data_IF_632741409850
#
_entry.id   IF_632741409850
#
_cell.length_a   1.000
_cell.length_b   1.000
_cell.length_c   1.000
_cell.angle_alpha   90.00
_cell.angle_beta   90.00
_cell.angle_gamma   90.00
#
_symmetry.space_group_name_H-M   'P 1'
#
loop_
_entity.id
_entity.type
_entity.pdbx_description
1 polymer ?
#
# COMPACT_ATOMS: atom_id res chain seq x y z
N UNK A 1 11.06 1.26 -6.95
CA UNK A 1 10.97 0.67 -8.56
C UNK A 1 10.90 -0.65 -8.03
N UNK A 2 11.93 -1.82 -7.29
CA UNK A 2 12.01 -2.76 -7.16
C UNK A 2 10.36 -3.36 -6.32
N UNK A 3 10.10 -2.91 -5.29
CA UNK A 3 9.15 -3.20 -4.52
C UNK A 3 8.06 -2.78 -5.56
N UNK A 4 7.58 -2.03 -6.38
CA UNK A 4 6.25 -2.00 -7.26
C UNK A 4 6.48 -3.10 -8.32
N UNK A 5 7.73 -3.62 -8.84
CA UNK A 5 7.83 -4.31 -9.43
C UNK A 5 7.66 -5.93 -9.31
N UNK A 6 8.19 -5.86 -7.91
CA UNK A 6 7.40 -7.28 -6.86
C UNK A 6 5.78 -7.14 -7.18
N UNK A 7 5.31 -6.56 -6.36
CA UNK A 7 4.09 -6.21 -6.40
C UNK A 7 3.32 -6.43 -7.60
N UNK A 8 3.68 -5.94 -9.26
CA UNK A 8 3.28 -6.29 -10.41
C UNK A 8 2.98 -7.55 -10.71
N UNK A 9 4.17 -7.96 -10.32
CA UNK A 9 4.93 -9.43 -10.72
C UNK A 9 4.03 -10.68 -9.81
N UNK A 10 4.49 -10.35 -8.64
CA UNK A 10 3.39 -11.68 -7.75
C UNK A 10 1.82 -11.42 -6.82
N UNK A 11 1.66 -9.88 -7.13
CA UNK A 11 0.60 -9.76 -6.34
C UNK A 11 -1.00 -9.41 -7.87
N UNK A 12 -0.43 -8.60 -8.47
CA UNK A 12 -1.23 -8.42 -9.57
C UNK A 12 -1.58 -9.36 -9.89
N UNK A 13 -3.40 -9.71 -10.05
CA UNK A 13 -3.98 -10.54 -10.87
C UNK A 13 -4.12 -10.21 -12.39
N UNK A 14 -4.70 -11.09 -12.77
CA UNK A 14 -4.77 -10.82 -14.42
C UNK A 14 -6.04 -10.30 -14.90
N UNK A 15 -7.29 -9.81 -14.09
CA UNK A 15 -7.88 -8.98 -14.39
C UNK A 15 -7.62 -7.20 -14.02
N UNK A 16 -6.70 -7.06 -13.12
CA UNK A 16 -5.98 -5.54 -12.86
C UNK A 16 -6.01 -5.08 -11.00
N UNK A 17 -6.83 -6.02 -10.09
CA UNK A 17 -6.60 -6.26 -9.02
C UNK A 17 -5.23 -6.33 -8.07
N UNK A 18 -4.20 -5.97 -7.27
CA UNK A 18 -3.64 -6.59 -6.05
C UNK A 18 -4.44 -7.34 -5.00
N UNK A 19 -3.97 -8.41 -5.05
CA UNK A 19 -3.73 -9.80 -4.11
C UNK A 19 -3.17 -9.61 -2.85
N UNK A 20 -4.26 -9.53 -1.91
CA UNK A 20 -3.70 -9.36 -0.43
C UNK A 20 -2.92 -9.55 -0.01
N UNK A 21 -1.67 -11.00 -0.41
CA UNK A 21 -1.27 -11.62 0.41
C UNK A 21 -0.29 -12.56 -0.82
N UNK A 22 0.63 -13.31 0.30
CA UNK A 22 1.31 -14.38 -0.07
C UNK A 22 1.44 -14.80 1.27
N UNK A 23 0.56 -16.14 1.32
CA UNK A 23 1.35 -16.98 2.18
C UNK A 23 2.81 -16.96 2.90
N UNK A 24 3.39 -17.37 3.83
CA UNK A 24 4.60 -17.24 4.56
C UNK A 24 4.92 -18.57 4.15
N UNK A 25 4.10 -19.54 4.27
CA UNK A 25 4.41 -20.83 4.12
C UNK A 25 4.56 -21.38 2.23
N UNK A 26 5.89 -22.11 2.09
CA UNK A 26 6.27 -22.48 0.67
C UNK A 26 6.44 -24.06 1.33
N UNK A 27 5.97 -25.33 0.68
CA UNK A 27 6.67 -26.63 0.36
C UNK A 27 6.15 -26.90 2.25
N UNK A 28 5.18 -26.33 2.56
CA UNK A 28 4.95 -26.74 4.25
C UNK A 28 6.07 -26.23 4.63
N UNK A 29 6.99 -25.46 4.66
CA UNK A 29 7.73 -24.81 6.04
C UNK A 29 7.91 -23.63 4.90
N UNK A 30 8.04 -22.56 6.56
CA UNK A 30 7.91 -20.82 5.93
C UNK A 30 9.16 -20.09 5.82
N UNK A 31 8.58 -19.52 5.16
CA UNK A 31 10.13 -18.81 4.02
C UNK A 31 10.56 -19.21 3.49
N UNK A 32 10.48 -20.53 3.12
CA UNK A 32 11.49 -21.54 2.37
C UNK A 32 11.75 -20.24 1.13
N UNK A 33 10.49 -20.26 0.41
CA UNK A 33 10.72 -19.62 -1.22
C UNK A 33 11.91 -18.41 -1.04
N UNK A 34 11.68 -17.61 0.15
CA UNK A 34 12.60 -16.58 0.27
C UNK A 34 13.86 -16.70 0.58
N UNK A 35 14.29 -17.59 1.51
CA UNK A 35 15.61 -17.89 2.21
C UNK A 35 16.55 -18.63 1.69
N UNK A 36 17.65 -18.84 1.74
CA UNK A 36 18.82 -19.25 1.32
C UNK A 36 19.79 -19.68 2.32
N UNK A 37 20.18 -21.23 1.85
CA UNK A 37 21.91 -21.64 2.46
C UNK A 37 23.22 -21.04 1.79
N UNK A 38 23.56 -21.38 3.11
CA UNK A 38 25.49 -20.46 2.41
C UNK A 38 25.89 -21.48 1.39
N UNK A 39 25.49 -22.60 1.76
CA UNK A 39 26.56 -23.44 0.60
C UNK A 39 25.53 -23.82 -1.05
N UNK A 40 24.11 -23.02 -0.67
CA UNK A 40 23.12 -23.35 -1.89
C UNK A 40 23.69 -21.85 -2.89
N UNK A 41 23.36 -20.81 -2.14
CA UNK A 41 24.52 -19.92 -3.06
C UNK A 41 25.65 -19.85 -3.43
N UNK A 42 26.52 -20.91 -2.45
CA UNK A 42 28.52 -20.61 -2.87
C UNK A 42 28.11 -21.49 -4.22
N UNK A 43 27.42 -22.62 -4.20
CA UNK A 43 27.26 -23.31 -5.48
C UNK A 43 26.24 -22.49 -6.96
N UNK A 44 25.61 -21.69 -6.32
CA UNK A 44 24.93 -21.35 -7.47
C UNK A 44 25.82 -20.00 -8.26
N UNK A 45 26.12 -19.16 -7.46
CA UNK A 45 27.14 -17.87 -7.41
C UNK A 45 28.48 -18.00 -7.78
N UNK A 46 29.20 -18.98 -7.66
CA UNK A 46 30.61 -19.12 -8.01
C UNK A 46 31.57 -17.92 -7.34
N UNK A 47 32.23 -17.60 -8.41
CA UNK A 47 33.52 -16.16 -7.78
C UNK A 47 32.47 -15.34 -7.15
N UNK A 48 31.03 -15.51 -7.70
CA UNK A 48 30.42 -13.85 -7.08
C UNK A 48 30.09 -14.08 -5.88
N UNK A 49 30.17 -14.87 -4.73
CA UNK A 49 29.53 -15.59 -3.71
C UNK A 49 30.11 -14.85 -2.59
N UNK A 50 31.14 -14.63 -2.21
CA UNK A 50 31.21 -13.44 -1.23
C UNK A 50 31.15 -12.58 -1.07
N UNK A 51 30.78 -11.47 -2.25
CA UNK A 51 30.33 -10.36 -2.66
C UNK A 51 29.23 -9.86 -2.60
N UNK A 52 28.72 -10.92 -2.87
CA UNK A 52 26.78 -11.46 -2.85
C UNK A 52 26.25 -11.91 -1.77
N UNK A 53 26.63 -12.59 -1.00
CA UNK A 53 26.74 -13.15 0.74
C UNK A 53 27.18 -12.23 1.59
N UNK A 54 27.53 -11.45 1.15
CA UNK A 54 28.37 -10.19 2.10
C UNK A 54 27.09 -9.59 2.12
N UNK A 55 27.15 -9.05 0.81
CA UNK A 55 25.96 -7.68 0.71
C UNK A 55 24.77 -7.89 1.42
N UNK A 56 23.87 -9.51 1.59
CA UNK A 56 22.85 -9.94 1.50
C UNK A 56 22.32 -10.38 2.82
N UNK A 57 24.00 -10.58 3.51
CA UNK A 57 23.83 -10.64 4.94
C UNK A 57 24.08 -12.37 5.33
N UNK A 58 24.26 -13.11 4.09
CA UNK A 58 24.25 -14.39 4.21
C UNK A 58 25.08 -15.36 5.22
N UNK A 59 24.74 -15.48 5.76
CA UNK A 59 25.99 -16.63 7.03
C UNK A 59 25.91 -18.31 7.27
N UNK A 60 26.62 -18.94 7.12
CA UNK A 60 26.75 -20.32 7.43
C UNK A 60 26.01 -21.11 8.30
N UNK A 61 25.33 -20.35 9.57
CA UNK A 61 24.72 -20.38 10.55
C UNK A 61 22.68 -20.15 9.71
N UNK A 62 22.77 -19.22 8.95
CA UNK A 62 21.27 -18.72 8.87
C UNK A 62 20.65 -17.92 10.24
N UNK A 63 19.10 -17.05 9.96
CA UNK A 63 18.87 -16.62 10.76
C UNK A 63 17.18 -17.55 11.01
N UNK A 64 16.87 -18.50 10.16
CA UNK A 64 15.72 -19.43 10.08
C UNK A 64 16.54 -21.12 9.43
N UNK A 65 16.33 -21.82 10.60
CA UNK A 65 16.62 -23.37 10.26
C UNK A 65 18.16 -23.48 9.52
N UNK A 66 18.78 -23.33 9.36
CA UNK A 66 20.09 -23.16 8.53
C UNK A 66 20.21 -22.00 7.50
N UNK A 67 19.10 -21.38 7.36
CA UNK A 67 18.91 -20.80 5.51
C UNK A 67 18.64 -19.19 6.68
N UNK A 68 19.47 -18.44 5.46
CA UNK A 68 19.28 -16.77 5.44
C UNK A 68 18.37 -15.49 4.89
N UNK A 69 17.74 -14.96 6.06
CA UNK A 69 16.59 -14.11 5.23
C UNK A 69 17.67 -12.82 4.89
N UNK A 70 17.26 -12.51 3.49
CA UNK A 70 18.27 -11.50 2.72
C UNK A 70 18.02 -10.18 3.52
N UNK A 71 18.94 -9.36 3.66
CA UNK A 71 18.86 -8.07 4.43
C UNK A 71 19.94 -7.36 3.75
N UNK A 72 20.22 -5.57 3.78
CA UNK A 72 21.30 -5.23 3.47
C UNK A 72 22.36 -5.49 4.81
N UNK A 73 23.14 -6.18 4.42
CA UNK A 73 24.41 -5.88 5.83
C UNK A 73 25.17 -5.18 6.37
N UNK A 74 25.17 -4.20 5.25
CA UNK A 74 25.75 -2.45 5.16
C UNK A 74 24.78 -1.72 4.66
N UNK A 75 24.97 -0.15 4.27
CA UNK A 75 24.62 0.73 3.29
C UNK A 75 25.93 0.68 2.02
N UNK A 76 25.17 0.17 0.55
CA UNK A 76 25.87 0.27 -0.62
C UNK A 76 27.20 0.83 -0.63
N UNK A 77 27.16 1.77 -0.13
CA UNK A 77 28.39 2.60 -0.26
C UNK A 77 29.35 2.42 0.57
N UNK A 78 29.29 1.95 1.92
CA UNK A 78 30.53 1.26 2.95
C UNK A 78 30.35 0.46 2.62
N UNK A 79 29.53 -0.59 2.05
CA UNK A 79 29.74 -2.00 1.78
C UNK A 79 31.01 -1.92 0.61
N UNK A 80 30.92 -1.27 -0.46
CA UNK A 80 31.30 -0.80 -1.92
C UNK A 80 32.90 -0.65 -1.06
N UNK A 81 33.01 0.72 -0.17
CA UNK A 81 34.32 0.79 -0.09
C UNK A 81 35.23 -0.11 1.03
N UNK A 82 34.47 -1.21 1.47
CA UNK A 82 34.97 -2.26 2.52
C UNK A 82 35.99 -3.46 1.37
N UNK A 83 35.02 -3.14 0.29
CA UNK A 83 35.48 -4.02 -0.67
C UNK A 83 36.26 -3.71 -1.69
N UNK A 84 36.73 -2.50 -1.38
CA UNK A 84 37.78 -1.83 -2.40
C UNK A 84 37.00 -1.56 -3.93
N UNK A 85 35.87 -1.32 -4.41
CA UNK A 85 34.78 -1.48 -5.09
C UNK A 85 34.49 -0.40 -5.09
N UNK A 86 34.07 -0.01 -7.08
CA UNK A 86 33.19 1.55 -7.54
C UNK A 86 31.56 0.99 -6.70
N UNK A 87 30.72 1.87 -6.53
CA UNK A 87 29.45 1.98 -6.85
C UNK A 87 29.14 0.76 -8.01
N UNK A 88 29.45 1.27 -9.17
CA UNK A 88 29.04 0.69 -9.93
C UNK A 88 29.27 -0.88 -10.35
N UNK A 89 30.95 -1.00 -10.19
CA UNK A 89 31.17 -2.37 -10.36
C UNK A 89 30.20 -3.32 -9.21
N UNK A 90 29.97 -2.59 -7.54
CA UNK A 90 29.47 -3.49 -6.67
C UNK A 90 27.91 -3.72 -7.24
N UNK A 91 27.12 -2.71 -8.23
CA UNK A 91 25.57 -2.66 -8.68
C UNK A 91 26.12 -3.88 -9.68
N UNK A 92 26.89 -3.79 -10.16
CA UNK A 92 26.87 -4.74 -11.70
C UNK A 92 27.13 -6.36 -11.30
N UNK A 93 27.70 -6.33 -9.62
CA UNK A 93 27.99 -8.09 -9.31
C UNK A 93 26.48 -8.33 -8.54
N UNK A 94 26.23 -7.36 -7.97
CA UNK A 94 24.91 -7.60 -7.00
C UNK A 94 23.61 -8.13 -7.93
N UNK A 95 23.74 -7.38 -8.85
CA UNK A 95 22.75 -6.82 -10.26
C UNK A 95 22.61 -8.54 -10.89
N UNK A 96 23.69 -9.11 -11.21
CA UNK A 96 23.85 -10.54 -11.89
C UNK A 96 23.91 -11.63 -11.07
N UNK A 97 24.61 -11.16 -9.53
CA UNK A 97 24.17 -12.53 -8.26
C UNK A 97 22.36 -12.35 -8.06
N UNK A 98 21.79 -11.37 -8.00
CA UNK A 98 20.19 -11.05 -8.04
C UNK A 98 19.52 -12.29 -9.10
N UNK A 99 20.12 -11.83 -10.29
CA UNK A 99 19.16 -12.48 -11.20
C UNK A 99 19.27 -13.60 -11.39
N UNK A 100 20.92 -14.24 -10.81
CA UNK A 100 20.92 -15.60 -10.76
C UNK A 100 20.03 -16.56 -9.81
N UNK A 101 20.17 -16.04 -8.45
CA UNK A 101 19.20 -16.09 -7.29
C UNK A 101 17.89 -15.75 -7.43
N UNK A 102 16.86 -15.56 -8.38
CA UNK A 102 15.76 -14.92 -9.13
C UNK A 102 15.70 -16.46 -9.90
N UNK A 103 16.35 -16.42 -10.94
CA UNK A 103 16.13 -17.67 -11.77
C UNK A 103 15.89 -18.99 -11.14
N UNK A 104 17.07 -19.21 -10.04
CA UNK A 104 16.87 -20.64 -9.26
C UNK A 104 15.75 -20.78 -8.37
N UNK A 105 15.24 -19.44 -7.80
CA UNK A 105 14.13 -19.14 -6.90
C UNK A 105 13.25 -19.36 -7.64
N UNK A 106 12.71 -19.20 -8.81
CA UNK A 106 11.36 -19.10 -9.61
C UNK A 106 11.43 -20.57 -10.45
N UNK A 107 12.47 -21.29 -9.50
CA UNK A 107 12.00 -23.11 -10.07
C UNK A 107 11.93 -23.59 -8.42
N UNK A 108 11.25 -22.71 -7.59
CA UNK A 108 10.62 -23.06 -6.05
C UNK A 108 9.48 -23.39 -6.78
N UNK A 109 8.27 -23.84 -5.29
CA UNK A 109 7.06 -23.90 -5.46
C UNK A 109 6.86 -22.42 -5.02
N UNK A 110 6.16 -22.06 -5.43
CA UNK A 110 5.54 -20.65 -5.29
C UNK A 110 4.70 -20.75 -3.92
N UNK A 111 4.87 -19.62 -3.21
CA UNK A 111 4.05 -19.64 -1.69
C UNK A 111 2.27 -18.93 -2.62
N UNK A 112 1.71 -19.65 -2.03
CA UNK A 112 -0.07 -19.51 -2.15
C UNK A 112 -0.34 -18.40 -2.14
N UNK A 113 -0.87 -17.51 -3.05
CA UNK A 113 -1.63 -16.10 -2.92
C UNK A 113 -2.74 -16.10 -2.61
N UNK A 114 -3.35 -15.01 -1.44
CA UNK A 114 -4.67 -15.08 -1.21
C UNK A 114 -5.27 -14.09 -2.29
N UNK A 115 -6.09 -14.42 -2.82
CA UNK A 115 -6.60 -14.27 -4.71
C UNK A 115 -7.50 -12.65 -4.30
N UNK A 116 -7.94 -13.09 -3.00
CA UNK A 116 -8.67 -12.01 -2.41
C UNK A 116 -7.93 -9.68 -2.72
N UNK A 117 -8.89 -9.13 -3.05
CA UNK A 117 -8.64 -7.93 -3.30
C UNK A 117 -9.03 -6.83 -2.60
N UNK A 118 -8.40 -6.63 -1.77
CA UNK A 118 -8.86 -5.57 -0.85
C UNK A 118 -8.70 -3.79 -1.07
N UNK A 119 -10.17 -3.61 -1.21
CA UNK A 119 -10.15 -1.67 -1.63
C UNK A 119 -9.09 -0.79 -1.08
N UNK A 120 -9.26 -0.66 0.28
CA UNK A 120 -8.62 0.09 0.90
C UNK A 120 -6.79 0.09 0.31
N UNK A 121 -6.57 -1.29 0.22
CA UNK A 121 -4.93 -1.39 0.05
C UNK A 121 -4.46 -1.52 -1.47
N UNK A 122 -5.84 -1.70 -2.37
CA UNK A 122 -5.44 -1.32 -3.87
C UNK A 122 -5.67 0.26 -3.83
N UNK A 123 -6.53 1.00 -3.22
CA UNK A 123 -6.52 2.41 -3.00
C UNK A 123 -4.82 2.59 -2.61
N UNK A 124 -4.11 2.69 -1.55
CA UNK A 124 -3.16 2.34 -1.15
C UNK A 124 -1.93 2.52 -2.53
N UNK A 125 -2.57 1.49 -3.20
CA UNK A 125 -0.85 0.78 -4.44
C UNK A 125 -1.36 1.90 -5.27
N UNK A 126 -2.54 2.60 -5.66
CA UNK A 126 -2.68 3.46 -6.89
C UNK A 126 -1.69 4.71 -6.65
N UNK A 127 -1.93 5.05 -5.42
CA UNK A 127 -1.33 6.07 -4.69
C UNK A 127 0.42 5.93 -5.46
N UNK A 128 0.52 5.05 -4.49
CA UNK A 128 2.05 5.05 -4.26
C UNK A 128 2.54 4.84 -6.37
N UNK A 129 1.86 4.25 -6.70
CA UNK A 129 2.18 3.59 -8.35
C UNK A 129 2.20 4.64 -9.13
N UNK A 130 0.99 5.65 -9.11
CA UNK A 130 1.37 7.01 -9.92
C UNK A 130 2.30 8.23 -9.07
N UNK A 131 2.65 8.14 -8.01
CA UNK A 131 3.75 8.89 -7.64
C UNK A 131 5.06 8.08 -7.92
N UNK A 132 5.04 6.62 -8.00
CA UNK A 132 6.17 6.70 -9.05
C UNK A 132 6.67 6.46 -10.38
N UNK A 133 5.29 6.63 -10.58
CA UNK A 133 5.00 6.78 -12.43
C UNK A 133 5.73 8.80 -12.28
N UNK A 134 5.47 9.23 -11.54
CA UNK A 134 5.37 10.73 -11.17
C UNK A 134 7.04 11.01 -11.30
N UNK A 135 7.32 10.64 -10.84
CA UNK A 135 9.26 10.87 -10.27
C UNK A 135 9.87 10.18 -11.54
N UNK A 136 9.53 8.61 -11.74
CA UNK A 136 10.44 7.83 -12.92
C UNK A 136 10.18 8.32 -14.40
N UNK A 137 9.22 8.81 -14.66
CA UNK A 137 8.31 8.97 -15.92
C UNK A 137 8.50 7.94 -16.75
N UNK A 138 7.82 6.96 -16.46
CA UNK A 138 7.69 5.94 -16.69
C UNK A 138 6.15 5.60 -16.89
N UNK A 139 5.99 5.00 -18.00
CA UNK A 139 3.84 5.23 -18.01
C UNK A 139 3.60 3.86 -17.49
N UNK A 140 4.46 3.20 -17.48
CA UNK A 140 4.08 1.53 -17.13
C UNK A 140 3.05 1.56 -15.73
N UNK A 141 3.96 2.31 -14.63
CA UNK A 141 3.19 2.86 -13.58
C UNK A 141 2.04 3.39 -13.47
N UNK A 142 1.48 4.17 -14.20
CA UNK A 142 0.54 4.78 -14.24
C UNK A 142 -0.79 4.19 -15.00
N UNK A 143 -0.58 3.37 -15.89
CA UNK A 143 -1.10 2.76 -16.55
C UNK A 143 -1.65 1.22 -15.76
N UNK A 144 -1.03 0.93 -14.69
CA UNK A 144 -1.35 0.09 -13.63
C UNK A 144 -2.41 0.50 -12.73
N UNK A 145 -2.07 2.00 -12.51
CA UNK A 145 -2.86 2.62 -11.30
C UNK A 145 -4.07 2.71 -11.91
N UNK A 146 -4.15 2.85 -13.29
CA UNK A 146 -5.17 3.59 -13.99
C UNK A 146 -5.89 2.41 -14.12
N UNK A 147 -5.76 0.85 -14.12
CA UNK A 147 -6.06 -0.22 -14.64
C UNK A 147 -6.40 -0.58 -13.15
N UNK A 148 -5.92 -0.17 -12.07
CA UNK A 148 -6.48 -0.98 -10.52
C UNK A 148 -7.84 -0.31 -10.06
N UNK A 149 -7.41 0.90 -10.58
CA UNK A 149 -8.94 1.90 -10.44
C UNK A 149 -9.82 1.30 -10.97
N UNK A 150 -10.00 0.90 -12.80
CA UNK A 150 -10.59 0.42 -13.29
C UNK A 150 -11.50 -0.42 -13.11
N UNK A 151 -10.49 -1.70 -12.47
CA UNK A 151 -10.90 -3.01 -12.02
C UNK A 151 -11.89 -2.68 -10.16
N UNK A 152 -11.08 -1.91 -9.52
CA UNK A 152 -12.53 -1.50 -8.49
C UNK A 152 -13.71 -1.02 -9.03
N UNK A 153 -13.88 0.02 -10.09
CA UNK A 153 -15.08 0.90 -10.56
C UNK A 153 -16.10 -0.57 -10.71
N UNK A 154 -15.22 -0.76 -11.62
CA UNK A 154 -15.97 -2.58 -12.36
C UNK A 154 -16.75 -3.62 -11.57
N UNK A 155 -16.06 -3.80 -10.14
CA UNK A 155 -16.15 -5.17 -9.80
C UNK A 155 -15.94 -5.16 -8.79
N UNK A 156 -16.00 -4.07 -7.89
CA UNK A 156 -16.39 -3.67 -6.41
C UNK A 156 -17.17 -2.36 -5.92
N UNK A 157 -18.20 -2.38 -6.83
CA UNK A 157 -19.35 -1.29 -6.68
C UNK A 157 -20.70 -2.05 -7.22
N UNK A 158 -21.23 -2.09 -6.38
CA UNK A 158 -22.67 -2.56 -6.94
C UNK A 158 -23.14 -2.13 -7.62
N UNK A 159 -24.77 -2.39 -7.99
CA UNK A 159 -25.44 -1.81 -9.11
C UNK A 159 -26.07 -0.43 -8.29
N UNK A 160 -26.38 -0.25 -7.27
CA UNK A 160 -26.75 0.53 -6.35
C UNK A 160 -25.61 1.89 -6.06
N UNK A 161 -24.35 1.78 -6.78
CA UNK A 161 -23.34 2.39 -6.57
C UNK A 161 -22.17 2.31 -5.32
N UNK A 162 -22.50 0.93 -4.26
CA UNK A 162 -22.10 0.93 -2.72
C UNK A 162 -20.39 0.78 -2.97
N UNK A 163 -19.92 1.16 -2.32
CA UNK A 163 -18.60 0.11 -2.61
C UNK A 163 -18.30 -0.88 -1.61
N UNK A 164 -17.68 -1.65 -2.51
CA UNK A 164 -17.11 -3.33 -1.71
C UNK A 164 -15.28 -3.24 -0.72
N UNK A 165 -15.79 -3.93 0.03
CA UNK A 165 -14.52 -4.05 0.29
C UNK A 165 -13.38 -4.85 0.13
N UNK A 166 -14.08 -5.92 -0.43
CA UNK A 166 -13.20 -6.94 -1.04
C UNK A 166 -13.87 -7.14 -2.34
N UNK A 167 -13.37 -7.96 -2.70
CA UNK A 167 -13.30 -8.59 -4.14
C UNK A 167 -12.75 -10.23 -4.04
N UNK A 168 -13.69 -11.41 -4.19
CA UNK A 168 -12.85 -12.30 -4.17
C UNK A 168 -14.39 -13.19 -5.11
N UNK A 169 -13.33 -13.90 -5.92
CA UNK A 169 -14.37 -14.92 -7.09
C UNK A 169 -15.50 -15.60 -6.77
N UNK A 170 -15.91 -15.60 -4.52
CA UNK A 170 -16.87 -16.08 -4.42
C UNK A 170 -18.45 -14.86 -3.82
N UNK A 171 -19.40 -14.98 -4.19
CA UNK A 171 -20.42 -14.04 -4.28
C UNK A 171 -21.13 -13.76 -2.50
N UNK A 172 -19.91 -13.49 -1.55
CA UNK A 172 -20.49 -12.63 -0.50
C UNK A 172 -19.48 -11.36 -0.35
N UNK A 173 -20.42 -10.29 -0.79
CA UNK A 173 -20.31 -9.00 -1.22
C UNK A 173 -20.19 -8.43 0.27
N UNK A 174 -19.12 -7.66 1.05
CA UNK A 174 -18.94 -7.01 1.77
C UNK A 174 -19.10 -5.43 1.47
N UNK A 175 -19.81 -4.97 2.14
CA UNK A 175 -19.63 -2.79 2.18
C UNK A 175 -18.31 -3.07 2.50
N UNK A 176 -17.78 -1.66 1.76
CA UNK A 176 -17.24 -1.13 2.33
C UNK A 176 -16.79 -0.25 3.83
N UNK A 177 -15.85 -0.52 4.16
CA UNK A 177 -15.29 0.81 5.56
C UNK A 177 -15.09 1.97 5.20
N UNK A 178 -14.77 2.71 6.23
CA UNK A 178 -14.30 4.49 5.83
C UNK A 178 -13.00 4.33 4.91
N UNK A 179 -12.19 3.35 5.74
CA UNK A 179 -10.65 3.04 5.09
C UNK A 179 -10.93 2.94 3.54
N UNK A 180 -11.72 2.32 3.36
CA UNK A 180 -11.60 1.30 1.62
C UNK A 180 -12.47 3.08 0.97
N UNK A 181 -13.38 3.62 1.29
CA UNK A 181 -13.26 4.41 0.56
C UNK A 181 -12.23 5.91 0.67
N UNK A 182 -11.66 5.79 1.61
CA UNK A 182 -10.79 7.26 1.55
C UNK A 182 -9.54 6.48 0.94
N UNK A 183 -8.91 5.54 1.06
CA UNK A 183 -7.43 5.46 0.38
C UNK A 183 -7.96 4.88 -1.46
N UNK A 184 -9.42 4.74 -1.69
CA UNK A 184 -9.93 4.81 -3.24
C UNK A 184 -9.57 5.91 -3.63
N UNK A 185 -10.34 6.97 -2.86
CA UNK A 185 -10.41 7.95 -2.82
C UNK A 185 -9.05 9.17 -3.48
N UNK A 186 -8.38 8.93 -1.79
CA UNK A 186 -6.94 9.59 -2.49
C UNK A 186 -6.48 9.02 -3.64
N UNK A 187 -6.14 7.59 -3.86
CA UNK A 187 -5.70 6.92 -4.74
C UNK A 187 -6.71 7.84 -6.49
N UNK A 188 -8.21 7.71 -6.42
CA UNK A 188 -8.61 8.82 -7.66
C UNK A 188 -8.03 9.91 -7.10
N UNK A 189 -7.80 11.03 -6.63
CA UNK A 189 -7.20 12.23 -6.10
C UNK A 189 -6.07 12.29 -7.08
N UNK A 190 -4.94 11.30 -6.72
CA UNK A 190 -3.77 11.16 -7.41
C UNK A 190 -3.81 11.11 -9.05
N UNK A 191 -4.35 10.16 -9.49
CA UNK A 191 -4.62 9.61 -11.07
C UNK A 191 -5.32 11.12 -11.21
N UNK A 192 -6.28 11.88 -10.64
CA UNK A 192 -6.83 12.62 -11.38
C UNK A 192 -5.66 14.16 -11.67
N UNK A 193 -4.92 14.42 -10.63
CA UNK A 193 -4.06 15.29 -10.75
C UNK A 193 -2.83 14.90 -12.00
N UNK A 194 -2.56 13.56 -12.52
CA UNK A 194 -1.94 13.08 -13.31
C UNK A 194 -1.96 13.20 -14.67
N UNK A 195 -3.90 12.98 -14.66
CA UNK A 195 -4.05 12.43 -15.83
C UNK A 195 -5.36 13.31 -16.47
N UNK A 196 -5.05 13.49 -17.57
CA UNK A 196 -6.78 14.46 -18.49
C UNK A 196 -7.65 14.24 -18.24
N UNK A 197 -7.87 12.80 -18.18
CA UNK A 197 -9.40 11.92 -17.87
C UNK A 197 -10.00 12.21 -17.04
N UNK A 198 -11.77 12.98 -17.62
CA UNK A 198 -12.32 13.30 -16.06
C UNK A 198 -12.74 12.02 -15.54
N UNK A 199 -12.87 11.30 -15.81
CA UNK A 199 -13.18 9.53 -15.18
C UNK A 199 -12.80 9.94 -13.64
N UNK A 200 -11.38 9.95 -13.17
CA UNK A 200 -11.31 10.38 -12.31
C UNK A 200 -11.30 11.21 -11.04
N UNK A 201 -11.81 12.37 -11.73
CA UNK A 201 -11.96 13.60 -10.76
C UNK A 201 -13.83 13.51 -10.54
N UNK A 202 -14.19 13.25 -11.20
CA UNK A 202 -16.08 12.81 -11.16
C UNK A 202 -16.17 11.64 -10.32
N UNK A 203 -15.33 10.40 -10.19
CA UNK A 203 -15.40 9.24 -9.32
C UNK A 203 -14.98 9.31 -8.03
N UNK A 204 -13.80 10.27 -7.98
CA UNK A 204 -13.24 10.75 -6.36
C UNK A 204 -14.64 11.86 -6.08
N UNK A 205 -15.46 12.21 -6.71
CA UNK A 205 -16.43 13.48 -6.46
C UNK A 205 -17.49 12.64 -5.39
N UNK A 206 -18.05 11.62 -6.59
CA UNK A 206 -18.96 10.67 -6.18
C UNK A 206 -18.60 10.28 -4.63
N UNK A 207 -17.52 9.46 -5.05
CA UNK A 207 -17.69 8.24 -3.49
C UNK A 207 -17.01 8.98 -2.53
N UNK A 208 -16.17 10.14 -2.80
CA UNK A 208 -15.81 11.26 -1.46
C UNK A 208 -17.45 11.47 -1.12
N UNK A 209 -18.09 12.05 -1.44
CA UNK A 209 -20.32 12.64 -1.15
C UNK A 209 -20.29 11.26 -0.32
N UNK A 210 -20.29 10.19 -1.03
CA UNK A 210 -20.92 9.07 -0.65
C UNK A 210 -19.85 8.97 1.06
N UNK A 211 -18.65 8.61 1.07
CA UNK A 211 -17.95 8.81 2.23
C UNK A 211 -18.52 9.53 3.50
N UNK A 212 -18.66 11.05 2.70
CA UNK A 212 -19.27 12.10 3.98
C UNK A 212 -20.79 11.28 4.67
N UNK A 213 -21.73 11.09 3.43
CA UNK A 213 -22.71 10.46 3.54
C UNK A 213 -23.19 9.19 4.88
N UNK A 214 -22.45 8.83 4.40
CA UNK A 214 -22.32 7.08 5.06
C UNK A 214 -21.39 6.92 5.90
N UNK A 215 -20.61 7.40 6.48
CA UNK A 215 -19.36 7.79 7.83
C UNK A 215 -19.20 8.37 8.83
N UNK A 216 -20.31 9.65 8.22
CA UNK A 216 -20.22 10.89 8.87
C UNK A 216 -21.63 11.47 9.77
N UNK A 217 -21.87 11.48 11.04
CA UNK A 217 -22.65 11.94 11.62
C UNK A 217 -22.92 13.90 11.91
N UNK A 218 -23.95 13.64 12.14
CA UNK A 218 -24.23 15.38 12.16
C UNK A 218 -22.79 16.44 12.71
N UNK A 219 -22.26 15.60 13.79
CA UNK A 219 -21.75 16.02 14.81
C UNK A 219 -19.68 16.47 14.03
N UNK A 220 -20.11 15.66 13.08
CA UNK A 220 -18.30 14.99 12.29
C UNK A 220 -17.66 14.32 13.16
N UNK A 221 -18.43 12.83 13.88
CA UNK A 221 -18.18 12.00 14.35
C UNK A 221 -18.04 10.66 12.82
N UNK A 222 -16.27 10.30 12.83
CA UNK A 222 -16.29 9.25 11.83
C UNK A 222 -16.47 7.58 12.39
N UNK A 223 -17.66 7.06 11.68
CA UNK A 223 -17.71 5.32 12.36
C UNK A 223 -17.15 4.62 10.99
N UNK A 224 -16.45 3.95 11.77
CA UNK A 224 -15.59 2.70 11.30
C UNK A 224 -16.61 2.16 9.87
N UNK A 225 -18.07 1.63 10.41
CA UNK A 225 -18.88 0.90 9.52
C UNK A 225 -19.82 1.94 8.87
N UNK A 226 -20.70 1.96 7.50
CA UNK A 226 -21.36 2.70 7.32
C UNK A 226 -22.60 3.16 8.53
N UNK A 227 -23.11 4.16 8.78
CA UNK A 227 -24.61 4.36 9.60
C UNK A 227 -25.80 3.53 9.08
N UNK A 228 -25.61 3.34 8.35
CA UNK A 228 -26.57 2.11 7.39
C UNK A 228 -26.75 1.00 7.28
N UNK A 229 -25.41 0.59 7.81
CA UNK A 229 -24.56 -1.23 8.38
C UNK A 229 -25.53 -1.53 9.82
N UNK A 230 -25.56 -2.80 10.38
CA UNK A 230 -26.43 -3.17 11.63
C UNK A 230 -25.06 -2.70 12.82
N UNK A 231 -25.59 -2.38 13.76
CA UNK A 231 -24.83 -1.68 14.87
C UNK A 231 -24.09 -2.93 15.22
N UNK A 232 -22.90 -2.53 15.05
CA UNK A 232 -21.58 -3.34 15.68
C UNK A 232 -21.83 -3.10 17.61
N UNK A 233 -22.07 -4.09 18.49
CA UNK A 233 -22.03 -4.01 20.04
C UNK A 233 -20.86 -3.12 20.45
N UNK A 234 -19.56 -3.30 19.51
CA UNK A 234 -18.30 -2.49 19.95
C UNK A 234 -18.24 -1.25 19.03
N UNK A 235 -18.13 -0.07 19.46
CA UNK A 235 -17.71 1.14 18.88
C UNK A 235 -16.32 1.08 18.64
N UNK A 236 -15.90 0.61 16.98
CA UNK A 236 -14.26 0.76 16.88
C UNK A 236 -14.33 2.23 16.69
N UNK A 237 -13.02 3.19 17.25
CA UNK A 237 -12.60 3.82 16.77
C UNK A 237 -11.49 4.17 15.83
N UNK A 238 -11.80 4.68 14.30
CA UNK A 238 -10.46 4.29 13.67
C UNK A 238 -9.93 5.51 13.31
N UNK A 239 -9.04 6.07 14.94
CA UNK A 239 -8.61 7.25 15.19
C UNK A 239 -7.23 6.59 15.07
N UNK A 240 -6.79 5.67 14.70
CA UNK A 240 -5.00 5.19 15.85
C UNK A 240 -4.42 4.29 14.08
N UNK A 241 -3.64 5.06 14.14
CA UNK A 241 -2.44 4.61 13.04
C UNK A 241 -2.33 3.30 13.45
N UNK A 242 -2.14 2.63 12.38
CA UNK A 242 -1.25 0.73 12.62
C UNK A 242 -0.03 0.63 11.70
N UNK A 243 -0.36 -0.46 10.84
CA UNK A 243 0.66 -0.83 9.29
C UNK A 243 0.47 0.17 8.66
N UNK A 244 -0.65 0.63 8.87
CA UNK A 244 -1.31 1.55 7.50
C UNK A 244 -1.95 3.06 8.45
N UNK A 245 -1.89 4.39 7.80
CA UNK A 245 -2.79 5.56 8.44
C UNK A 245 -4.11 5.04 8.74
N UNK A 246 -4.62 5.37 9.76
CA UNK A 246 -6.16 5.73 10.51
C UNK A 246 -6.84 6.26 9.37
N UNK A 247 -8.09 5.75 9.42
CA UNK A 247 -9.37 5.83 8.58
C UNK A 247 -9.70 7.15 8.66
N UNK A 248 -9.56 7.81 9.88
CA UNK A 248 -9.75 9.36 10.14
C UNK A 248 -8.68 10.18 9.76
N UNK A 249 -7.50 9.85 9.66
CA UNK A 249 -6.26 10.65 9.48
C UNK A 249 -6.71 10.76 7.64
N UNK A 250 -6.81 9.43 6.91
CA UNK A 250 -7.30 9.25 5.49
C UNK A 250 -8.12 9.68 5.47
N UNK A 251 -9.01 9.91 5.66
CA UNK A 251 -10.45 10.90 5.47
C UNK A 251 -10.21 12.11 5.70
N UNK A 252 -9.55 12.58 6.68
CA UNK A 252 -9.17 14.15 7.27
C UNK A 252 -8.10 15.09 5.88
N UNK A 253 -7.39 14.09 5.58
CA UNK A 253 -6.57 14.07 4.26
C UNK A 253 -7.33 14.24 2.77
N UNK A 254 -8.16 13.33 2.85
CA UNK A 254 -8.66 13.15 1.35
C UNK A 254 -9.92 14.01 1.63
N UNK A 255 -10.67 14.89 2.95
CA UNK A 255 -11.59 15.62 2.45
C UNK A 255 -10.76 17.40 2.28
N UNK A 256 -9.36 17.66 2.85
CA UNK A 256 -9.05 18.70 3.01
C UNK A 256 -8.46 19.07 1.52
N UNK A 257 -7.97 17.57 0.56
CA UNK A 257 -7.64 17.70 -0.26
C UNK A 257 -8.77 17.96 -1.43
N UNK A 258 -9.82 17.35 -1.35
CA UNK A 258 -11.31 17.75 -2.02
C UNK A 258 -12.33 19.10 -1.95
N UNK A 259 -12.09 19.38 -0.68
CA UNK A 259 -12.24 21.04 -0.51
C UNK A 259 -11.42 21.68 -1.32
N UNK A 260 -10.02 21.86 -1.69
CA UNK A 260 -9.17 22.91 -2.69
C UNK A 260 -9.29 22.16 -3.95
N UNK A 261 -9.69 20.59 -4.62
CA UNK A 261 -10.23 20.45 -5.79
C UNK A 261 -11.52 20.81 -6.20
N UNK A 262 -12.63 20.94 -5.58
CA UNK A 262 -13.73 21.18 -5.74
C UNK A 262 -14.15 22.46 -5.25
N UNK A 263 -13.50 23.04 -4.84
CA UNK A 263 -13.90 24.59 -4.04
C UNK A 263 -15.19 24.52 -3.35
N UNK A 264 -15.59 23.27 -2.42
CA UNK A 264 -16.40 23.32 -1.69
C UNK A 264 -15.99 22.88 -0.30
N UNK A 265 -16.52 24.31 0.62
CA UNK A 265 -16.29 24.45 1.96
C UNK A 265 -16.63 22.99 2.71
N UNK A 266 -17.76 22.44 2.25
CA UNK A 266 -18.39 21.19 3.12
C UNK A 266 -17.45 20.44 3.36
N UNK A 267 -16.12 19.96 2.55
CA UNK A 267 -15.59 19.30 3.12
C UNK A 267 -14.47 19.75 3.73
N UNK A 268 -13.77 20.54 3.86
CA UNK A 268 -12.95 21.13 4.63
C UNK A 268 -13.93 21.27 6.26
N UNK A 269 -14.75 21.39 6.32
CA UNK A 269 -15.46 21.40 7.81
C UNK A 269 -15.89 19.69 7.78
N UNK A 270 -16.39 18.75 7.07
CA UNK A 270 -15.51 17.53 7.14
C UNK A 270 -14.46 17.31 7.74
N UNK A 271 -13.71 17.83 7.37
CA UNK A 271 -12.15 17.26 8.02
C UNK A 271 -12.01 17.96 9.02
N UNK A 272 -12.39 18.95 9.61
CA UNK A 272 -12.29 19.87 10.80
C UNK A 272 -13.25 19.22 11.86
N UNK A 273 -14.66 18.68 11.49
CA UNK A 273 -15.22 17.59 12.18
C UNK A 273 -14.88 16.87 12.74
N UNK A 274 -14.00 16.07 11.85
CA UNK A 274 -13.23 14.40 12.13
C UNK A 274 -11.78 14.82 13.33
N UNK A 275 -11.20 16.04 12.92
CA UNK A 275 -9.93 16.25 13.61
C UNK A 275 -10.34 16.33 15.17
N UNK A 276 -11.85 17.33 15.09
CA UNK A 276 -12.12 17.58 16.66
C UNK A 276 -12.85 16.64 17.48
N UNK A 277 -13.29 15.71 16.89
CA UNK A 277 -13.65 14.79 17.36
C UNK A 277 -12.79 13.35 17.79
N UNK A 278 -11.58 13.29 17.28
CA UNK A 278 -10.55 13.07 17.32
C UNK A 278 -9.47 13.51 18.47
N UNK A 279 -9.86 14.60 18.69
CA UNK A 279 -8.62 15.25 19.78
C UNK A 279 -8.04 14.76 20.92
N UNK A 280 -9.61 14.19 21.36
CA UNK A 280 -9.48 13.18 22.36
C UNK A 280 -8.29 12.19 22.53
N UNK A 281 -8.10 11.26 21.61
CA UNK A 281 -6.86 10.02 21.61
C UNK A 281 -5.97 10.87 20.94
N UNK A 282 -5.87 11.80 20.12
CA UNK A 282 -4.21 12.51 19.65
C UNK A 282 -3.75 13.13 20.94
N UNK A 283 -4.57 13.89 21.83
CA UNK A 283 -4.04 14.81 22.77
C UNK A 283 -3.40 13.50 24.07
N UNK A 284 -3.95 12.30 24.26
CA UNK A 284 -3.28 11.19 25.12
C UNK A 284 -2.81 10.25 24.24
N UNK A 285 -2.34 10.19 23.47
CA UNK A 285 -1.30 9.39 22.36
C UNK A 285 -1.10 10.02 21.00
N UNK A 286 -0.13 11.07 21.09
CA UNK A 286 -0.46 11.74 19.81
C UNK A 286 0.79 10.84 18.74
N UNK A 287 1.41 10.22 18.95
CA UNK A 287 2.47 8.96 18.34
C UNK A 287 1.44 7.86 17.62
N UNK A 288 0.60 7.75 17.91
CA UNK A 288 -0.39 7.01 17.72
C UNK A 288 -1.43 7.35 16.69
N UNK A 289 -1.27 8.80 16.40
CA UNK A 289 -2.26 9.64 15.16
C UNK A 289 -1.85 10.51 14.70
N UNK A 290 -0.24 9.93 13.84
CA UNK A 290 0.79 11.52 13.23
C UNK A 290 -0.21 11.43 11.66
N UNK A 291 -1.07 10.44 11.18
CA UNK A 291 -1.62 11.03 9.92
C UNK A 291 -2.58 11.86 10.48
N UNK A 292 -3.64 12.13 11.46
CA UNK A 292 -4.69 13.14 11.73
C UNK A 292 -3.83 14.17 12.05
N UNK A 293 -2.72 14.21 13.04
CA UNK A 293 -2.26 15.38 13.23
C UNK A 293 -1.29 15.94 12.09
N UNK A 294 -0.92 15.30 11.09
CA UNK A 294 -0.19 15.78 9.90
C UNK A 294 -1.62 16.45 8.92
N UNK A 295 -3.20 16.41 8.77
CA UNK A 295 -4.05 16.33 8.35
C UNK A 295 -4.64 18.20 9.10
N UNK A 296 -4.70 18.13 10.18
CA UNK A 296 -4.47 18.95 11.09
C UNK A 296 -3.70 19.86 10.78
N UNK A 297 -1.99 19.99 10.48
CA UNK A 297 -1.21 21.06 10.18
C UNK A 297 -1.68 21.06 8.64
N UNK A 298 -2.28 20.67 7.86
CA UNK A 298 -2.27 20.67 6.23
C UNK A 298 -3.45 21.79 6.28
N UNK A 299 -4.20 21.08 7.36
CA UNK A 299 -6.09 22.23 7.05
C UNK A 299 -5.48 23.49 7.34
N UNK A 300 -4.72 23.92 8.83
CA UNK A 300 -4.57 24.94 8.93
C UNK A 300 -3.51 25.96 8.39
N UNK A 301 -2.82 25.27 7.82
CA UNK A 301 -1.60 25.86 6.52
C UNK A 301 -2.74 26.66 5.32
N UNK A 302 -3.82 25.94 4.63
CA UNK A 302 -4.39 25.98 3.94
C UNK A 302 -5.54 27.51 4.28
N UNK A 303 -5.60 27.62 5.83
CA UNK A 303 -6.61 28.69 6.26
C UNK A 303 -5.91 29.96 6.81
N UNK A 304 -4.97 29.83 6.95
CA UNK A 304 -3.86 31.15 7.01
C UNK A 304 -3.40 32.00 5.79
#
# INVERSE_FOLDING_TARGET
VRTAEFAMHELMNGAGGFCAGLDADSEGEEGLFYTWSHDELSALLGDDFPLVAGYWGVSREGHLDGHSILHLAAFPEKFATGQALSAEQLAEIISRGSEKMLAARSRREPPLRDPKVICAWNGLMISALVRLGSVTGDDRWLQAAAGTARFILQNMVTPEGRLLRNWLRTPAPVSAFAEDYAFFCLGLADLAAVSAAPLWSEKLNYFGRELRRLFLDKQGKLSFSGLDAEALPISIQPVQDGVMPSAAGACATLFIRMAGIFTDSSFAAAAAGIIRNSRGMTEKSPAACLSLIMAEEELLTQSA
#
